data_IF_818053962604
#
_entry.id   IF_818053962604
#
_cell.length_a   1.000
_cell.length_b   1.000
_cell.length_c   1.000
_cell.angle_alpha   90.00
_cell.angle_beta   90.00
_cell.angle_gamma   90.00
#
_symmetry.space_group_name_H-M   'P 1'
#
loop_
_entity.id
_entity.type
_entity.pdbx_description
1 polymer ?
#
# COMPACT_ATOMS: atom_id res chain seq x y z
N UNK A 1 20.56 22.09 47.95
CA UNK A 1 18.81 21.37 47.37
C UNK A 1 19.17 21.35 45.51
N UNK A 2 19.93 20.10 45.44
CA UNK A 2 20.88 19.53 44.23
C UNK A 2 19.81 19.12 43.61
N UNK A 3 18.78 19.83 42.39
CA UNK A 3 18.02 18.92 41.69
C UNK A 3 18.69 17.50 40.98
N UNK A 4 18.71 16.34 41.15
CA UNK A 4 18.88 15.11 40.17
C UNK A 4 18.04 15.04 38.89
N UNK A 5 18.55 16.31 37.79
CA UNK A 5 18.04 15.63 36.57
C UNK A 5 18.49 14.56 36.70
N UNK A 6 17.89 13.71 36.57
CA UNK A 6 18.07 12.33 35.72
C UNK A 6 18.06 12.19 34.51
N UNK A 7 19.65 12.44 34.29
CA UNK A 7 19.87 12.13 32.61
C UNK A 7 19.32 10.79 32.11
N UNK A 8 18.25 10.94 31.98
CA UNK A 8 17.34 9.32 30.75
C UNK A 8 18.10 9.70 29.99
N UNK A 9 18.53 8.35 29.49
CA UNK A 9 19.60 8.50 28.24
C UNK A 9 18.33 8.20 27.28
N UNK A 10 18.72 9.29 26.33
CA UNK A 10 17.79 9.33 24.86
C UNK A 10 17.22 8.59 24.12
N UNK A 11 16.49 8.32 24.17
CA UNK A 11 16.04 7.02 23.13
C UNK A 11 16.45 7.16 21.68
N UNK A 12 16.44 5.94 21.14
CA UNK A 12 17.20 5.51 19.98
C UNK A 12 16.66 4.62 18.84
N UNK A 13 15.71 5.40 17.81
CA UNK A 13 15.34 4.43 17.32
C UNK A 13 15.43 3.86 15.67
N UNK A 14 16.25 3.27 15.27
CA UNK A 14 16.82 2.72 13.87
C UNK A 14 15.14 2.80 12.97
N UNK A 15 14.84 3.34 11.78
CA UNK A 15 13.92 3.45 10.87
C UNK A 15 14.78 2.66 9.10
N UNK A 16 14.04 2.21 8.83
CA UNK A 16 14.13 1.84 7.32
C UNK A 16 13.19 1.67 6.33
N UNK A 17 12.67 2.63 5.69
CA UNK A 17 11.68 2.90 4.78
C UNK A 17 12.54 2.83 3.58
N UNK A 18 12.42 1.96 2.39
CA UNK A 18 13.00 2.05 1.19
C UNK A 18 12.10 2.50 -0.17
N UNK A 19 10.97 2.96 0.11
CA UNK A 19 10.23 3.41 -0.77
C UNK A 19 8.90 4.74 -0.57
N UNK A 20 8.60 5.41 -1.25
CA UNK A 20 7.75 6.67 -0.55
C UNK A 20 6.21 6.15 0.21
N UNK A 21 5.95 5.03 -0.15
CA UNK A 21 4.79 4.75 0.50
C UNK A 21 5.72 4.01 1.84
N UNK A 22 6.32 3.44 2.16
CA UNK A 22 7.27 3.16 3.44
C UNK A 22 7.78 4.54 4.06
N UNK A 23 8.25 5.98 3.11
CA UNK A 23 8.49 7.15 4.52
C UNK A 23 7.26 7.77 4.96
N UNK A 24 5.98 7.57 3.80
CA UNK A 24 4.66 7.85 4.62
C UNK A 24 4.02 7.41 5.70
N UNK A 25 3.93 6.14 5.68
CA UNK A 25 3.82 5.44 6.55
C UNK A 25 4.58 5.20 7.66
N UNK A 26 5.87 5.41 7.58
CA UNK A 26 7.36 5.65 8.87
C UNK A 26 6.39 6.80 9.67
N UNK A 27 6.11 8.12 8.69
CA UNK A 27 6.20 9.00 9.15
C UNK A 27 4.68 9.46 10.22
N UNK A 28 3.86 8.76 9.89
CA UNK A 28 3.11 8.71 10.79
C UNK A 28 3.31 7.97 12.10
N UNK A 29 4.01 6.75 12.36
CA UNK A 29 4.49 6.37 13.40
C UNK A 29 5.12 7.69 14.08
N UNK A 30 6.50 8.21 13.36
CA UNK A 30 7.00 8.72 13.76
C UNK A 30 6.37 9.65 14.52
N UNK A 31 5.66 10.56 13.82
CA UNK A 31 4.57 11.64 14.53
C UNK A 31 3.72 11.16 15.80
N UNK A 32 3.10 10.18 16.08
CA UNK A 32 2.31 9.64 16.90
C UNK A 32 3.78 9.40 17.99
N UNK A 33 4.83 8.86 17.89
CA UNK A 33 6.23 8.77 18.77
C UNK A 33 6.47 9.82 19.32
N UNK A 34 6.64 10.95 18.38
CA UNK A 34 7.09 12.62 19.19
C UNK A 34 6.13 12.96 19.96
N UNK A 35 4.90 12.49 20.34
CA UNK A 35 3.93 13.21 21.06
C UNK A 35 4.34 12.33 22.38
N UNK A 36 4.65 11.40 22.34
CA UNK A 36 4.96 10.68 23.55
C UNK A 36 6.67 11.25 24.02
N UNK A 37 7.48 11.20 22.98
CA UNK A 37 9.39 11.21 23.41
C UNK A 37 9.72 12.26 22.37
N UNK A 38 9.40 13.72 22.49
CA UNK A 38 9.92 14.63 21.79
C UNK A 38 11.36 14.55 21.47
N UNK A 39 12.35 13.82 22.31
CA UNK A 39 13.27 14.28 22.02
C UNK A 39 13.85 12.97 21.74
N UNK A 40 12.96 12.02 20.91
CA UNK A 40 13.18 10.66 20.23
C UNK A 40 13.83 11.30 19.01
N UNK A 41 15.73 10.24 19.46
CA UNK A 41 16.34 10.46 18.11
C UNK A 41 16.40 9.16 17.43
N UNK A 42 16.24 9.65 16.15
CA UNK A 42 15.60 8.75 14.70
C UNK A 42 16.64 9.24 13.56
N UNK A 43 17.17 7.38 13.24
CA UNK A 43 18.37 7.95 12.10
C UNK A 43 17.83 6.60 11.13
N UNK A 44 18.00 6.53 9.77
CA UNK A 44 18.03 5.32 8.95
C UNK A 44 17.62 5.81 7.46
N UNK A 45 16.66 5.33 6.95
CA UNK A 45 16.34 5.48 5.51
C UNK A 45 14.79 5.76 5.58
N UNK A 46 14.72 6.97 4.71
CA UNK A 46 13.46 6.90 4.43
C UNK A 46 13.32 8.24 3.43
N UNK A 47 12.16 9.51 3.35
CA UNK A 47 12.11 10.69 2.63
C UNK A 47 11.98 11.27 3.19
N UNK A 48 11.34 12.51 1.82
CA UNK A 48 11.20 14.13 2.56
C UNK A 48 9.94 13.92 3.80
N UNK A 49 9.09 13.16 4.37
CA UNK A 49 8.09 13.08 5.43
C UNK A 49 9.10 12.69 6.55
N UNK A 50 9.76 11.60 6.63
CA UNK A 50 10.64 11.05 7.97
C UNK A 50 11.58 12.34 7.81
N UNK A 51 12.44 12.95 7.31
CA UNK A 51 13.50 14.06 7.13
C UNK A 51 12.09 15.43 7.79
N UNK A 52 11.11 15.97 7.26
CA UNK A 52 10.44 17.08 7.85
C UNK A 52 9.98 16.82 9.40
N UNK A 53 9.84 15.68 9.80
CA UNK A 53 10.11 15.27 11.28
C UNK A 53 11.03 15.23 12.49
N UNK A 54 12.52 15.24 11.44
CA UNK A 54 14.00 15.52 12.24
C UNK A 54 14.18 13.88 11.99
N UNK A 55 14.10 13.00 11.51
CA UNK A 55 14.87 12.34 10.95
C UNK A 55 16.48 12.43 10.51
N UNK A 56 17.52 11.72 11.15
CA UNK A 56 18.92 11.28 10.36
C UNK A 56 18.94 10.47 9.12
N UNK A 57 18.75 11.07 7.84
CA UNK A 57 18.74 9.95 6.96
C UNK A 57 19.93 9.63 6.40
N UNK A 58 20.24 8.72 6.11
CA UNK A 58 21.50 8.36 5.99
C UNK A 58 21.09 8.36 3.92
N UNK A 59 20.27 7.32 3.56
CA UNK A 59 19.93 7.59 2.15
C UNK A 59 18.48 7.71 2.24
N UNK A 60 18.09 8.45 1.00
CA UNK A 60 16.67 8.81 0.39
C UNK A 60 16.36 7.73 -0.18
N UNK A 61 14.94 7.86 0.29
CA UNK A 61 14.18 6.75 -0.98
C UNK A 61 14.47 6.93 -2.06
N UNK A 62 14.51 8.07 -2.81
CA UNK A 62 14.41 8.31 -4.28
C UNK A 62 15.95 7.64 -4.47
N UNK A 63 16.95 7.61 -3.65
CA UNK A 63 18.41 6.77 -4.17
C UNK A 63 18.07 4.85 -3.68
N UNK A 64 17.13 5.18 -3.57
CA UNK A 64 16.89 3.00 -3.14
C UNK A 64 15.78 2.65 -4.02
N UNK A 65 15.22 3.24 -4.77
CA UNK A 65 14.19 3.49 -6.37
C UNK A 65 14.36 3.46 -7.50
N UNK A 66 15.65 3.15 -7.70
CA UNK A 66 16.27 3.18 -8.78
C UNK A 66 15.93 1.79 -10.07
N UNK A 67 15.01 2.59 -10.57
CA UNK A 67 14.57 1.22 -11.83
C UNK A 67 15.34 1.21 -13.26
N UNK A 68 15.78 -0.25 -13.64
CA UNK A 68 16.41 -0.66 -15.13
C UNK A 68 17.41 -1.35 -14.71
N UNK A 69 17.51 -2.51 -16.37
CA UNK A 69 17.63 -3.95 -16.71
C UNK A 69 19.18 -3.75 -16.20
N UNK A 70 20.18 -2.88 -17.21
CA UNK A 70 21.48 -2.40 -16.78
C UNK A 70 21.73 -1.77 -15.63
N UNK A 71 21.05 -1.62 -14.81
CA UNK A 71 21.50 -0.60 -13.88
C UNK A 71 21.11 -1.84 -12.40
N UNK A 72 20.50 -2.94 -12.71
CA UNK A 72 20.37 -4.44 -11.35
C UNK A 72 21.70 -5.19 -11.03
N UNK A 73 23.39 -4.52 -11.80
CA UNK A 73 24.44 -5.15 -11.52
C UNK A 73 24.92 -3.68 -10.57
N UNK A 74 24.79 -2.89 -11.09
CA UNK A 74 25.45 -1.30 -10.20
C UNK A 74 24.65 -1.02 -9.02
N UNK A 75 23.30 -1.49 -9.41
CA UNK A 75 22.16 -0.97 -8.23
C UNK A 75 22.63 -2.32 -7.18
N UNK A 76 22.97 -3.51 -7.38
CA UNK A 76 23.77 -4.64 -6.41
C UNK A 76 25.07 -3.80 -5.45
N UNK A 77 25.97 -3.70 -6.19
CA UNK A 77 26.63 -2.75 -5.45
C UNK A 77 26.63 -1.74 -4.57
N UNK A 78 25.90 -0.79 -4.65
CA UNK A 78 25.18 0.28 -4.34
C UNK A 78 24.16 -0.47 -3.18
N UNK A 79 23.37 -0.88 -3.21
CA UNK A 79 22.65 -1.88 -2.07
C UNK A 79 23.17 -2.54 -1.25
N UNK A 80 24.46 -3.04 -1.49
CA UNK A 80 25.64 -4.25 -0.93
C UNK A 80 26.00 -2.40 0.13
N UNK A 81 26.55 -1.51 -0.44
CA UNK A 81 27.24 -0.26 -0.14
C UNK A 81 26.39 0.06 0.97
N UNK A 82 25.05 0.51 0.72
CA UNK A 82 24.29 0.92 1.32
C UNK A 82 24.07 -0.10 3.31
N UNK A 83 24.01 -1.11 2.23
CA UNK A 83 23.19 -1.84 3.66
C UNK A 83 24.48 -2.47 4.79
N UNK A 84 26.17 -2.17 4.05
CA UNK A 84 27.33 -1.63 5.22
C UNK A 84 27.00 -0.56 6.00
N UNK A 85 26.88 0.82 4.64
CA UNK A 85 27.00 1.85 6.12
C UNK A 85 26.30 1.61 6.89
N UNK A 86 24.15 1.03 6.84
CA UNK A 86 23.81 1.44 7.83
C UNK A 86 23.82 0.08 8.61
N UNK A 87 24.54 -0.92 8.42
CA UNK A 87 24.97 -2.18 9.44
C UNK A 87 26.02 -1.05 10.83
N UNK A 88 27.06 -0.42 9.92
CA UNK A 88 28.08 0.34 11.05
C UNK A 88 27.34 1.65 11.69
N UNK A 89 26.22 2.57 10.97
CA UNK A 89 25.46 2.80 11.70
C UNK A 89 24.73 2.63 13.22
N UNK A 90 24.30 1.25 12.39
CA UNK A 90 23.11 0.36 13.67
C UNK A 90 24.68 0.14 14.92
N UNK A 91 25.83 -0.31 14.75
CA UNK A 91 26.99 -0.65 15.32
C UNK A 91 27.34 0.81 16.24
N UNK A 92 27.25 1.84 15.52
CA UNK A 92 27.78 3.11 16.38
C UNK A 92 26.67 3.52 17.17
N UNK A 93 25.79 3.74 16.71
CA UNK A 93 24.25 4.35 17.27
C UNK A 93 24.16 3.81 18.69
N UNK A 94 23.93 2.36 18.49
CA UNK A 94 22.72 1.17 19.29
C UNK A 94 21.20 1.56 19.40
N UNK A 95 20.55 1.64 18.60
CA UNK A 95 19.21 1.76 18.53
C UNK A 95 18.69 0.78 19.71
N UNK A 96 17.55 1.74 20.75
CA UNK A 96 16.97 0.66 21.49
C UNK A 96 15.91 -0.35 20.68
N UNK A 97 15.72 0.35 19.69
CA UNK A 97 14.19 -0.70 18.78
C UNK A 97 14.62 0.10 17.18
N UNK A 98 14.56 -0.89 16.24
CA UNK A 98 13.89 -1.03 14.67
C UNK A 98 13.04 -1.48 14.24
N UNK A 99 12.67 -0.19 13.45
CA UNK A 99 11.29 0.14 12.60
C UNK A 99 11.63 -0.57 11.41
N UNK A 100 11.09 -1.32 10.74
CA UNK A 100 11.33 -1.60 9.11
C UNK A 100 9.70 -1.72 8.33
N UNK A 101 9.62 -0.66 7.95
CA UNK A 101 8.36 -0.82 7.02
C UNK A 101 8.88 -1.76 5.86
N UNK A 102 7.79 -2.33 5.26
CA UNK A 102 7.48 -2.67 3.92
C UNK A 102 9.07 -3.22 3.47
N UNK A 103 9.72 -3.43 1.69
CA UNK A 103 10.75 -3.17 1.57
C UNK A 103 11.41 -4.37 1.57
N UNK A 104 11.35 -5.92 1.56
CA UNK A 104 11.10 -7.28 2.33
C UNK A 104 12.80 -7.00 1.51
N UNK A 105 13.13 -7.34 0.68
CA UNK A 105 14.32 -7.94 0.54
C UNK A 105 15.35 -7.34 1.47
N UNK A 106 15.63 -6.10 1.21
CA UNK A 106 16.59 -5.37 2.52
C UNK A 106 16.23 -5.32 4.29
N UNK A 107 14.61 -5.00 4.11
CA UNK A 107 14.50 -5.47 5.86
C UNK A 107 14.28 -6.71 6.10
N UNK A 108 14.36 -7.70 5.25
CA UNK A 108 14.55 -9.18 5.82
C UNK A 108 16.45 -9.76 6.20
N UNK A 109 17.09 -8.76 5.35
CA UNK A 109 18.32 -8.30 5.58
C UNK A 109 19.02 -8.11 6.49
N UNK A 110 18.11 -7.01 6.79
CA UNK A 110 18.83 -6.32 8.24
C UNK A 110 18.06 -6.76 9.35
N UNK A 111 16.82 -7.22 9.42
CA UNK A 111 16.17 -7.91 10.23
C UNK A 111 17.33 -8.65 11.13
N UNK A 112 17.93 -9.81 10.57
CA UNK A 112 18.81 -10.69 11.01
C UNK A 112 19.86 -10.14 11.56
N UNK A 113 20.48 -9.52 10.96
CA UNK A 113 21.34 -8.22 11.91
C UNK A 113 21.17 -7.65 13.03
N UNK A 114 19.74 -7.36 12.99
CA UNK A 114 19.58 -6.55 14.17
C UNK A 114 19.48 -7.56 15.11
N UNK A 115 18.70 -8.71 15.30
CA UNK A 115 18.99 -9.35 15.69
C UNK A 115 19.83 -10.08 16.32
N UNK A 116 20.66 -10.45 15.64
CA UNK A 116 21.97 -10.72 16.07
C UNK A 116 22.74 -10.05 17.21
N UNK A 117 22.67 -8.37 16.76
CA UNK A 117 22.95 -7.60 17.83
C UNK A 117 21.99 -6.87 18.95
N UNK A 118 21.26 -8.37 19.37
CA UNK A 118 20.36 -8.02 20.81
C UNK A 118 19.42 -6.86 19.89
N UNK A 119 19.22 -6.15 19.14
CA UNK A 119 18.16 -4.66 18.67
C UNK A 119 16.99 -5.72 18.60
N UNK A 120 15.84 -5.15 18.78
CA UNK A 120 14.34 -5.59 18.94
C UNK A 120 13.90 -4.96 17.56
N UNK A 121 13.18 -5.86 16.63
CA UNK A 121 13.00 -5.82 15.09
C UNK A 121 11.10 -5.63 15.29
N UNK A 122 10.59 -4.55 15.07
CA UNK A 122 9.30 -4.46 14.72
C UNK A 122 9.33 -3.60 13.08
N UNK A 123 8.54 -5.19 12.47
CA UNK A 123 8.32 -5.22 11.58
C UNK A 123 6.25 -4.38 10.80
N UNK A 124 6.77 -3.80 10.13
CA UNK A 124 5.30 -2.72 9.64
C UNK A 124 5.05 -3.41 8.33
N UNK A 125 4.09 -3.46 7.90
CA UNK A 125 3.78 -3.99 6.79
C UNK A 125 4.14 -5.12 6.16
N UNK A 126 3.44 -5.88 6.54
CA UNK A 126 4.40 -7.32 6.34
C UNK A 126 4.52 -7.79 4.82
N UNK A 127 5.57 -8.09 3.68
CA UNK A 127 5.82 -8.86 3.16
C UNK A 127 4.36 -10.03 2.58
N UNK A 128 4.31 -9.44 1.22
CA UNK A 128 3.20 -10.03 0.97
C UNK A 128 3.96 -11.52 0.36
N UNK A 129 3.95 -12.40 1.74
CA UNK A 129 4.68 -13.83 1.80
C UNK A 129 3.29 -15.15 1.54
N UNK A 130 2.10 -14.60 1.75
CA UNK A 130 0.89 -15.32 1.44
C UNK A 130 0.82 -15.55 0.02
N UNK A 131 1.31 -14.45 -1.23
CA UNK A 131 0.97 -14.61 -2.37
C UNK A 131 1.50 -15.56 -2.95
N UNK A 132 2.67 -15.51 -3.02
CA UNK A 132 4.24 -16.02 -3.88
C UNK A 132 5.51 -16.46 -2.80
N UNK A 133 5.50 -16.70 -1.72
CA UNK A 133 6.79 -17.11 -1.20
C UNK A 133 6.67 -17.44 0.42
N UNK A 134 5.25 -18.45 0.64
CA UNK A 134 5.35 -18.77 1.74
C UNK A 134 7.03 -19.46 2.97
N UNK A 135 7.55 -19.88 2.06
CA UNK A 135 8.70 -20.48 3.10
C UNK A 135 9.74 -19.11 3.46
N UNK A 136 9.42 -17.95 3.62
CA UNK A 136 10.24 -17.03 3.63
C UNK A 136 9.62 -16.79 5.50
N UNK A 137 8.26 -17.07 5.89
CA UNK A 137 7.48 -17.05 6.99
C UNK A 137 8.88 -17.90 8.00
N UNK A 138 9.49 -19.09 7.72
CA UNK A 138 10.55 -19.65 8.83
C UNK A 138 11.69 -18.37 8.92
N UNK A 139 12.08 -17.72 7.95
CA UNK A 139 13.23 -16.89 8.41
C UNK A 139 12.94 -15.09 8.67
N UNK A 140 11.32 -15.22 8.57
CA UNK A 140 10.94 -13.79 9.52
C UNK A 140 10.73 -14.00 10.93
N UNK A 141 10.04 -15.20 11.27
CA UNK A 141 10.11 -15.72 12.51
C UNK A 141 11.11 -15.37 13.16
N UNK A 142 12.40 -16.05 13.22
CA UNK A 142 13.65 -15.95 13.45
C UNK A 142 14.37 -14.78 13.55
N UNK A 143 13.87 -13.59 12.81
CA UNK A 143 14.23 -12.30 13.27
C UNK A 143 13.77 -11.07 13.31
N UNK A 144 12.28 -11.63 13.32
CA UNK A 144 10.98 -10.21 13.70
C UNK A 144 10.87 -10.55 15.33
N UNK A 145 10.75 -9.63 16.12
CA UNK A 145 10.39 -9.83 17.44
C UNK A 145 8.71 -9.21 17.59
N UNK A 146 8.46 -8.05 16.74
CA UNK A 146 6.90 -8.12 16.04
C UNK A 146 6.69 -7.48 15.11
N UNK A 147 5.51 -8.41 14.41
CA UNK A 147 4.82 -8.31 13.28
C UNK A 147 3.79 -7.61 13.12
N UNK A 148 3.58 -6.87 12.38
CA UNK A 148 2.63 -5.47 12.43
C UNK A 148 1.85 -6.05 11.03
N UNK A 149 0.72 -6.87 10.45
CA UNK A 149 -0.12 -6.62 9.56
C UNK A 149 -0.98 -5.53 9.16
N UNK A 150 -1.28 -5.56 7.87
CA UNK A 150 -2.17 -4.63 7.64
C UNK A 150 -3.38 -5.30 7.11
N UNK A 151 -3.92 -6.41 7.08
CA UNK A 151 -5.31 -6.98 6.73
C UNK A 151 -5.42 -8.26 7.75
N UNK A 152 -6.25 -8.43 7.89
CA UNK A 152 -7.15 -9.02 9.06
C UNK A 152 -6.49 -11.00 8.38
N UNK A 153 -6.90 -11.04 7.66
CA UNK A 153 -6.31 -12.43 7.13
C UNK A 153 -4.76 -13.00 6.91
N UNK A 154 -4.10 -11.82 7.27
CA UNK A 154 -2.64 -12.27 7.30
C UNK A 154 -2.57 -12.76 8.77
N UNK A 155 -2.63 -12.46 10.07
CA UNK A 155 -3.39 -12.86 10.94
C UNK A 155 -3.20 -13.93 10.95
N UNK A 156 -3.99 -14.75 10.62
CA UNK A 156 -4.38 -16.02 10.13
C UNK A 156 -3.49 -16.95 9.60
N UNK A 157 -3.04 -16.32 8.57
CA UNK A 157 -1.95 -16.82 7.38
C UNK A 157 -0.66 -17.03 8.41
N UNK A 158 -0.39 -16.15 9.03
CA UNK A 158 1.52 -16.15 9.71
C UNK A 158 0.86 -16.96 10.76
N UNK A 159 -0.20 -17.29 11.49
CA UNK A 159 -0.29 -17.95 12.72
C UNK A 159 -0.26 -19.77 12.30
N UNK A 160 -1.11 -20.10 11.06
CA UNK A 160 -0.64 -21.32 10.40
C UNK A 160 0.44 -21.58 10.36
N UNK A 161 1.52 -20.74 10.06
CA UNK A 161 2.71 -20.82 9.67
C UNK A 161 3.72 -21.22 11.56
N UNK A 162 2.95 -20.67 12.10
CA UNK A 162 3.86 -20.57 13.59
C UNK A 162 3.95 -19.98 13.88
N UNK A 163 4.13 -18.44 13.66
CA UNK A 163 4.37 -16.97 13.67
C UNK A 163 3.18 -16.25 14.24
N UNK A 164 3.61 -15.59 14.99
CA UNK A 164 2.29 -14.48 15.91
C UNK A 164 2.37 -13.19 15.00
N UNK A 165 1.21 -12.44 14.30
CA UNK A 165 1.38 -11.02 13.91
C UNK A 165 0.06 -10.31 14.36
N UNK A 166 0.49 -8.87 14.68
CA UNK A 166 -0.50 -8.47 15.12
C UNK A 166 -1.71 -7.26 13.80
N UNK A 167 -2.65 -7.47 14.16
CA UNK A 167 -3.14 -6.62 13.23
C UNK A 167 -3.34 -4.92 13.73
N UNK A 168 -2.64 -4.12 12.72
CA UNK A 168 -1.99 -2.81 13.01
C UNK A 168 -3.40 -1.89 12.34
N UNK A 169 -4.28 -2.39 11.74
CA UNK A 169 -4.97 -1.53 10.84
C UNK A 169 -4.30 -1.08 9.68
N UNK A 170 -5.41 -0.70 8.75
CA UNK A 170 -5.06 -0.25 7.40
C UNK A 170 -4.40 1.21 6.86
N UNK A 171 -3.21 1.89 6.82
CA UNK A 171 -2.71 2.57 6.24
C UNK A 171 -3.53 3.36 5.32
N UNK A 172 -3.41 2.74 4.44
CA UNK A 172 -4.47 3.36 2.96
C UNK A 172 -6.05 4.04 4.17
N UNK A 173 -6.81 3.14 4.62
CA UNK A 173 -7.88 3.78 4.99
C UNK A 173 -7.79 4.43 6.23
N UNK A 174 -6.71 5.14 7.16
CA UNK A 174 -6.15 5.94 7.81
C UNK A 174 -6.12 7.47 6.82
N UNK A 175 -5.17 7.19 5.83
CA UNK A 175 -4.90 8.38 4.92
C UNK A 175 -6.25 8.92 4.02
N UNK A 176 -7.29 7.76 3.58
CA UNK A 176 -8.33 8.50 2.43
C UNK A 176 -9.57 8.95 3.83
N UNK A 177 -9.60 9.07 5.47
CA UNK A 177 -10.11 9.65 6.35
C UNK A 177 -9.97 11.16 6.38
N UNK A 178 -8.54 11.34 6.21
CA UNK A 178 -8.36 13.01 6.18
C UNK A 178 -8.63 13.47 4.76
N UNK A 179 -9.07 12.66 4.10
CA UNK A 179 -9.42 13.32 2.21
C UNK A 179 -10.71 14.31 2.23
N UNK A 180 -10.36 15.95 2.33
CA UNK A 180 -11.31 16.55 1.93
C UNK A 180 -11.97 16.66 0.61
N UNK A 181 -13.39 15.59 0.45
CA UNK A 181 -13.72 15.44 -1.06
C UNK A 181 -14.79 16.11 -1.36
N UNK A 182 -14.68 17.05 -2.29
CA UNK A 182 -15.54 17.97 -3.01
C UNK A 182 -17.57 17.58 -3.06
N UNK A 183 -18.46 18.01 -2.90
CA UNK A 183 -19.70 17.13 -3.28
C UNK A 183 -19.75 17.08 -4.71
N UNK A 184 -20.09 16.00 -4.90
CA UNK A 184 -20.88 15.46 -6.24
C UNK A 184 -21.33 16.34 -7.12
N UNK A 185 -22.33 17.60 -6.79
CA UNK A 185 -22.96 18.56 -7.17
C UNK A 185 -21.84 19.68 -7.96
N UNK A 186 -20.53 19.75 -6.91
CA UNK A 186 -20.12 20.92 -7.22
C UNK A 186 -18.74 20.31 -8.27
N UNK A 187 -18.37 18.99 -8.25
CA UNK A 187 -17.71 17.86 -9.13
C UNK A 187 -18.41 18.53 -10.20
N UNK A 188 -19.81 17.92 -10.63
CA UNK A 188 -20.34 17.73 -11.76
C UNK A 188 -20.45 19.15 -12.63
N UNK A 189 -20.47 20.46 -11.89
CA UNK A 189 -20.57 22.12 -12.60
C UNK A 189 -20.07 22.07 -13.00
N UNK A 190 -18.28 21.74 -12.19
CA UNK A 190 -16.81 22.37 -12.61
C UNK A 190 -16.37 21.58 -14.08
N UNK A 191 -17.00 20.36 -14.24
CA UNK A 191 -16.44 19.62 -15.25
C UNK A 191 -18.02 19.59 -16.43
N UNK A 192 -18.75 20.45 -16.01
CA UNK A 192 -19.93 20.66 -17.28
C UNK A 192 -20.86 19.25 -17.41
N UNK A 193 -21.23 18.40 -16.37
CA UNK A 193 -21.61 17.17 -16.67
C UNK A 193 -22.91 17.10 -16.08
N UNK A 194 -23.90 16.98 -17.09
CA UNK A 194 -25.14 16.63 -16.86
C UNK A 194 -25.83 15.82 -15.46
N UNK A 195 -26.60 15.93 -14.64
CA UNK A 195 -26.80 15.34 -13.56
C UNK A 195 -27.30 14.23 -13.64
N UNK A 196 -27.58 13.67 -15.25
CA UNK A 196 -28.53 12.59 -15.32
C UNK A 196 -27.72 11.67 -16.42
N UNK A 197 -25.98 12.22 -16.59
CA UNK A 197 -25.19 11.51 -17.23
C UNK A 197 -24.76 10.22 -16.45
N UNK A 198 -24.42 9.15 -16.55
CA UNK A 198 -23.42 7.86 -15.87
C UNK A 198 -21.97 8.21 -16.01
N UNK A 199 -21.35 8.28 -15.16
CA UNK A 199 -19.76 8.41 -14.55
C UNK A 199 -19.38 7.17 -14.60
N UNK A 200 -18.60 6.80 -15.76
CA UNK A 200 -17.50 5.61 -15.43
C UNK A 200 -16.31 5.91 -15.32
N UNK A 201 -16.05 5.27 -14.49
CA UNK A 201 -14.30 5.40 -13.74
C UNK A 201 -13.35 4.30 -14.54
N UNK A 202 -12.02 5.21 -15.22
CA UNK A 202 -10.78 4.22 -16.01
C UNK A 202 -9.94 4.36 -14.99
N UNK A 203 -9.38 3.75 -14.30
CA UNK A 203 -8.46 3.27 -13.64
C UNK A 203 -7.31 3.07 -14.21
N UNK A 204 -6.29 3.09 -15.51
CA UNK A 204 -5.43 1.60 -16.17
C UNK A 204 -4.31 1.48 -14.89
N UNK A 205 -4.26 2.06 -14.17
CA UNK A 205 -3.13 1.59 -13.43
C UNK A 205 -1.32 2.67 -13.43
N UNK A 206 -0.40 2.58 -12.61
CA UNK A 206 0.30 4.08 -12.64
C UNK A 206 1.44 3.29 -13.20
N UNK A 207 1.91 1.75 -13.90
CA UNK A 207 3.11 1.63 -14.95
C UNK A 207 2.96 1.26 -15.89
N UNK A 208 4.00 1.87 -16.89
CA UNK A 208 3.63 2.01 -18.11
C UNK A 208 3.54 0.81 -18.94
N UNK A 209 3.81 -0.59 -18.83
CA UNK A 209 3.36 -1.62 -19.21
C UNK A 209 2.00 -1.83 -18.85
N UNK A 210 1.44 -1.82 -17.71
CA UNK A 210 0.03 -1.93 -17.42
C UNK A 210 -0.71 -0.64 -18.39
N UNK A 211 -0.40 0.41 -18.48
CA UNK A 211 -1.07 1.13 -19.25
C UNK A 211 -0.89 0.60 -20.64
N UNK A 212 -0.04 0.58 -21.41
CA UNK A 212 -0.01 0.11 -23.02
C UNK A 212 -0.96 -1.09 -22.92
N UNK A 213 -0.97 -1.84 -22.19
CA UNK A 213 -1.49 -2.98 -22.49
C UNK A 213 -3.16 -3.31 -22.15
N UNK A 214 -3.81 -2.50 -20.90
CA UNK A 214 -5.19 -2.41 -20.40
C UNK A 214 -5.55 -0.86 -20.82
N UNK A 215 -5.26 0.35 -21.07
CA UNK A 215 -5.74 1.11 -21.48
C UNK A 215 -6.39 1.75 -23.20
N UNK A 216 -5.80 0.56 -23.95
CA UNK A 216 -6.44 0.79 -25.24
C UNK A 216 -7.47 -0.07 -25.22
N UNK A 217 -7.84 -0.76 -24.28
CA UNK A 217 -8.98 -2.14 -24.42
C UNK A 217 -10.14 -1.06 -23.34
N UNK A 218 -9.71 -0.15 -22.69
CA UNK A 218 -10.67 0.40 -21.46
C UNK A 218 -11.31 1.39 -22.71
N UNK A 219 -10.77 2.40 -23.30
CA UNK A 219 -10.76 3.13 -24.62
C UNK A 219 -12.04 2.27 -25.07
N UNK A 220 -11.60 0.99 -25.75
CA UNK A 220 -12.25 0.37 -26.27
C UNK A 220 -13.56 -0.28 -26.21
N UNK A 221 -13.86 0.05 -24.61
CA UNK A 221 -14.87 -0.21 -23.68
C UNK A 221 -15.65 0.67 -23.19
N UNK A 222 -15.34 2.09 -23.86
CA UNK A 222 -15.73 3.19 -23.30
C UNK A 222 -16.02 3.87 -24.76
N UNK A 223 -15.96 3.83 -25.66
CA UNK A 223 -16.57 3.46 -27.14
C UNK A 223 -17.87 2.65 -26.77
N UNK A 224 -17.73 1.65 -26.56
CA UNK A 224 -19.27 0.89 -26.74
C UNK A 224 -19.62 1.12 -25.92
N UNK A 225 -19.56 1.62 -24.84
CA UNK A 225 -20.20 2.57 -23.74
C UNK A 225 -21.19 3.09 -24.05
N UNK A 226 -20.52 4.37 -24.66
CA UNK A 226 -20.90 5.56 -25.10
C UNK A 226 -22.12 5.58 -26.67
N UNK A 227 -21.84 4.24 -26.97
CA UNK A 227 -22.78 4.12 -28.06
C UNK A 227 -24.08 3.84 -27.02
N UNK A 228 -24.11 3.18 -26.32
CA UNK A 228 -25.25 2.74 -25.38
C UNK A 228 -26.19 3.63 -24.13
N UNK A 229 -25.29 4.26 -23.79
CA UNK A 229 -25.84 5.01 -22.62
C UNK A 229 -25.19 6.95 -22.93
N UNK A 230 -25.72 7.61 -21.99
CA UNK A 230 -25.33 9.11 -21.84
C UNK A 230 -24.04 9.06 -20.62
N UNK A 231 -22.88 8.58 -20.92
CA UNK A 231 -21.70 8.51 -20.21
C UNK A 231 -20.62 9.40 -20.67
N UNK A 232 -20.29 9.46 -19.27
CA UNK A 232 -18.71 10.24 -19.38
C UNK A 232 -17.86 9.75 -18.36
N UNK A 233 -16.96 9.65 -19.00
CA UNK A 233 -15.49 8.84 -18.61
C UNK A 233 -14.64 9.50 -17.80
N UNK A 234 -14.39 9.52 -16.80
CA UNK A 234 -13.19 9.53 -15.60
C UNK A 234 -12.34 8.81 -15.99
N UNK A 235 -11.03 9.62 -16.40
CA UNK A 235 -9.72 8.86 -16.48
C UNK A 235 -9.13 9.49 -15.64
N UNK A 236 -8.18 8.61 -14.80
CA UNK A 236 -7.76 8.88 -13.22
C UNK A 236 -6.03 8.50 -13.44
N UNK A 237 -5.61 9.66 -13.52
CA UNK A 237 -4.08 9.48 -14.21
C UNK A 237 -3.58 9.59 -12.91
N UNK A 238 -2.25 8.87 -12.51
CA UNK A 238 -1.06 8.99 -11.46
C UNK A 238 -0.33 10.01 -11.98
N UNK A 239 0.19 10.83 -10.82
CA UNK A 239 0.87 12.21 -11.09
C UNK A 239 2.36 12.34 -11.47
N UNK A 240 3.14 11.09 -11.41
CA UNK A 240 4.30 10.14 -11.89
C UNK A 240 4.52 9.81 -13.36
N UNK A 241 2.91 9.57 -13.62
CA UNK A 241 2.98 9.24 -15.30
C UNK A 241 3.09 10.02 -15.95
N UNK A 242 4.05 9.76 -17.04
CA UNK A 242 4.26 10.61 -18.76
C UNK A 242 3.10 10.94 -19.14
N UNK A 243 2.37 11.87 -19.50
CA UNK A 243 1.02 12.17 -19.99
C UNK A 243 0.90 11.65 -21.15
N UNK A 244 2.04 11.53 -22.15
CA UNK A 244 1.96 11.40 -23.49
C UNK A 244 1.54 9.74 -23.56
N UNK A 245 1.94 9.12 -22.35
CA UNK A 245 1.39 7.40 -22.89
C UNK A 245 -0.44 7.26 -22.83
N UNK A 246 -1.04 8.44 -22.29
CA UNK A 246 -2.19 8.46 -22.71
C UNK A 246 -2.65 9.48 -23.93
N UNK A 247 -2.05 10.28 -24.52
CA UNK A 247 -2.06 11.19 -25.15
C UNK A 247 -2.36 10.22 -26.60
N UNK A 248 -1.60 9.13 -26.58
CA UNK A 248 -1.83 8.22 -27.96
C UNK A 248 -3.19 8.32 -28.33
N UNK A 249 -4.18 8.05 -27.91
CA UNK A 249 -5.55 7.33 -27.21
C UNK A 249 -6.47 7.89 -27.31
N UNK A 250 -6.52 9.45 -26.62
CA UNK A 250 -7.82 10.32 -26.09
C UNK A 250 -8.41 11.01 -26.99
N UNK A 251 -8.19 10.47 -28.59
CA UNK A 251 -8.93 11.04 -29.56
C UNK A 251 -10.28 10.16 -29.97
N UNK A 252 -11.03 9.38 -28.96
CA UNK A 252 -12.24 8.72 -29.62
C UNK A 252 -13.52 9.35 -29.99
N UNK A 253 -13.88 9.29 -31.14
CA UNK A 253 -14.99 9.91 -31.46
C UNK A 253 -16.35 9.63 -31.12
N UNK A 254 -16.97 10.48 -30.61
CA UNK A 254 -18.47 10.21 -29.36
C UNK A 254 -18.20 9.95 -28.00
N UNK A 255 -16.54 10.17 -27.41
CA UNK A 255 -16.78 9.58 -25.85
C UNK A 255 -15.85 10.94 -25.70
N UNK A 256 -16.66 11.32 -24.30
CA UNK A 256 -16.75 12.32 -23.51
C UNK A 256 -15.38 11.68 -22.46
N UNK A 257 -14.16 11.64 -22.04
CA UNK A 257 -12.78 11.87 -21.58
C UNK A 257 -12.80 12.70 -20.72
N UNK A 258 -12.67 13.02 -19.44
CA UNK A 258 -12.50 14.02 -18.39
C UNK A 258 -11.08 13.20 -17.32
N UNK A 259 -10.33 13.70 -17.30
CA UNK A 259 -9.31 13.69 -16.41
C UNK A 259 -8.97 14.21 -14.92
N UNK A 260 -8.92 13.11 -14.32
CA UNK A 260 -9.18 13.40 -12.73
C UNK A 260 -8.15 12.68 -12.12
N UNK A 261 -8.11 13.34 -10.63
CA UNK A 261 -7.29 11.98 -9.94
C UNK A 261 -7.94 11.23 -9.20
N UNK A 262 -7.20 10.06 -9.09
CA UNK A 262 -7.76 8.87 -9.06
C UNK A 262 -8.81 8.97 -7.70
N UNK A 263 -8.73 9.48 -6.81
CA UNK A 263 -9.66 9.58 -5.80
C UNK A 263 -11.08 10.17 -6.71
N UNK A 264 -10.87 11.03 -7.13
CA UNK A 264 -12.01 11.93 -7.85
C UNK A 264 -12.88 10.95 -8.54
N UNK A 265 -12.04 10.48 -9.44
CA UNK A 265 -12.74 9.07 -9.80
C UNK A 265 -13.31 7.70 -8.59
N UNK A 266 -12.86 7.67 -8.01
CA UNK A 266 -13.09 6.72 -7.04
C UNK A 266 -14.42 6.98 -6.13
N UNK A 267 -14.31 8.01 -5.91
CA UNK A 267 -15.54 9.44 -5.17
C UNK A 267 -16.79 9.26 -6.16
N UNK A 268 -16.28 9.71 -7.17
CA UNK A 268 -17.83 10.62 -7.89
C UNK A 268 -18.36 9.35 -9.58
N UNK A 269 -17.92 8.00 -9.96
CA UNK A 269 -17.62 7.51 -10.72
C UNK A 269 -19.22 6.20 -10.17
N UNK A 270 -19.94 6.00 -11.01
CA UNK A 270 -21.03 5.04 -10.87
C UNK A 270 -20.73 3.99 -10.54
N UNK A 271 -19.72 3.42 -11.72
CA UNK A 271 -18.80 2.32 -11.92
C UNK A 271 -17.77 2.61 -12.34
N UNK A 272 -16.63 1.26 -12.15
CA UNK A 272 -15.07 1.62 -12.97
C UNK A 272 -14.63 0.34 -13.58
N UNK A 273 -14.04 0.93 -14.21
CA UNK A 273 -12.90 -0.11 -14.82
C UNK A 273 -11.36 0.09 -14.38
N UNK A 274 -11.17 -0.99 -13.37
CA UNK A 274 -9.91 -1.14 -12.19
C UNK A 274 -8.66 -1.56 -12.39
N UNK A 275 -7.41 -1.32 -12.91
CA UNK A 275 -6.39 -2.26 -13.02
C UNK A 275 -5.97 -2.82 -11.20
N UNK A 276 -5.61 -4.09 -11.06
CA UNK A 276 -5.58 -4.70 -10.37
C UNK A 276 -4.05 -4.40 -9.76
N UNK A 277 -4.19 -4.27 -8.49
CA UNK A 277 -2.84 -3.56 -7.49
C UNK A 277 -3.67 -2.72 -6.38
N UNK A 278 -2.93 -1.65 -5.36
CA UNK A 278 -3.50 -1.09 -4.48
C UNK A 278 -4.93 -0.23 -4.76
N UNK A 279 -4.71 0.19 -6.05
CA UNK A 279 -6.01 0.78 -6.36
C UNK A 279 -7.58 -0.03 -6.00
N UNK A 280 -7.57 -1.51 -6.14
CA UNK A 280 -9.02 -1.82 -6.03
C UNK A 280 -8.83 -1.95 -4.68
N UNK A 281 -8.16 -1.44 -3.10
CA UNK A 281 -7.77 -1.65 -2.02
C UNK A 281 -8.41 -0.11 -1.90
N UNK A 282 -8.13 0.83 -2.43
CA UNK A 282 -8.70 2.66 -2.66
C UNK A 282 -9.95 2.51 -3.16
N UNK A 283 -10.34 1.41 -4.03
CA UNK A 283 -11.25 1.41 -4.80
C UNK A 283 -12.90 1.29 -3.73
N UNK A 284 -12.31 0.21 -3.16
CA UNK A 284 -12.69 -0.31 -2.04
C UNK A 284 -13.24 0.39 -1.25
N UNK A 285 -12.20 1.21 -0.35
CA UNK A 285 -12.65 2.05 0.49
C UNK A 285 -13.32 3.39 0.16
N UNK A 286 -13.69 3.31 -1.28
CA UNK A 286 -15.08 4.48 -1.41
C UNK A 286 -16.25 3.30 -2.09
N UNK A 287 -16.04 2.81 -1.80
CA UNK A 287 -17.44 1.43 -2.21
C UNK A 287 -17.83 1.70 -3.48
N UNK A 288 -16.46 1.72 -4.20
CA UNK A 288 -16.75 2.13 -6.00
C UNK A 288 -17.04 0.40 -5.92
N UNK A 289 -18.48 0.36 -7.16
CA UNK A 289 -18.89 -0.87 -7.84
C UNK A 289 -17.63 -1.12 -8.98
N UNK A 290 -17.01 -2.11 -8.95
CA UNK A 290 -15.53 -2.14 -10.33
C UNK A 290 -15.79 -3.50 -10.64
N UNK A 291 -15.34 -3.63 -11.63
CA UNK A 291 -14.64 -4.45 -12.40
C UNK A 291 -13.25 -4.72 -12.65
N UNK A 292 -12.57 -5.16 -11.97
CA UNK A 292 -10.87 -4.86 -11.96
C UNK A 292 -10.32 -6.08 -13.19
N UNK A 293 -9.60 -5.53 -13.50
CA UNK A 293 -8.96 -5.45 -14.43
C UNK A 293 -7.32 -6.17 -14.46
N UNK A 294 -6.63 -7.43 -15.46
CA UNK A 294 -5.12 -7.37 -15.37
C UNK A 294 -4.73 -8.03 -16.55
N UNK A 295 -3.76 -7.25 -16.81
CA UNK A 295 -3.00 -7.66 -18.17
C UNK A 295 -1.33 -7.76 -18.34
N UNK A 296 -0.69 -8.45 -18.44
CA UNK A 296 0.86 -8.42 -18.37
C UNK A 296 1.27 -9.17 -19.30
N UNK A 297 2.71 -8.98 -19.91
CA UNK A 297 3.31 -10.12 -20.74
C UNK A 297 2.71 -11.29 -20.61
N UNK A 298 2.65 -12.08 -21.28
CA UNK A 298 3.01 -13.49 -21.70
C UNK A 298 3.74 -14.55 -20.57
N UNK A 299 4.69 -13.74 -20.62
CA UNK A 299 5.92 -14.33 -20.18
C UNK A 299 5.48 -14.73 -18.22
N UNK A 300 5.52 -13.38 -18.20
CA UNK A 300 5.20 -12.39 -16.71
C UNK A 300 4.24 -13.64 -16.28
N UNK A 301 3.10 -14.09 -17.43
CA UNK A 301 1.47 -14.13 -16.85
C UNK A 301 1.69 -15.81 -16.26
N UNK A 302 2.61 -16.44 -17.49
CA UNK A 302 2.73 -17.86 -17.14
C UNK A 302 3.52 -18.27 -15.55
N UNK A 303 4.61 -17.73 -15.52
CA UNK A 303 5.31 -17.51 -14.53
C UNK A 303 4.68 -17.62 -13.05
N UNK A 304 3.94 -16.61 -13.31
CA UNK A 304 2.64 -15.82 -12.07
C UNK A 304 1.42 -17.26 -12.09
N UNK A 305 1.10 -17.48 -12.73
CA UNK A 305 0.30 -18.10 -12.63
C UNK A 305 0.76 -19.79 -11.82
N UNK A 306 2.11 -20.22 -12.53
CA UNK A 306 2.77 -21.51 -11.75
C UNK A 306 3.38 -20.89 -10.08
N UNK A 307 3.43 -19.69 -9.91
CA UNK A 307 4.11 -19.19 -9.00
C UNK A 307 2.53 -18.74 -7.52
N UNK A 308 1.81 -18.47 -8.06
CA UNK A 308 0.30 -17.85 -7.41
C UNK A 308 -0.26 -18.73 -7.08
N UNK A 309 -0.92 -18.56 -5.72
CA UNK A 309 -1.44 -19.88 -5.45
C UNK A 309 -3.37 -19.52 -5.26
N UNK A 310 -3.15 -18.16 -5.58
CA UNK A 310 -4.52 -18.06 -5.50
C UNK A 310 -5.40 -17.68 -6.33
N UNK A 311 -7.07 -17.81 -6.28
CA UNK A 311 -7.95 -18.30 -7.31
C UNK A 311 -8.45 -16.59 -7.47
N UNK A 312 -8.45 -15.86 -6.69
CA UNK A 312 -8.38 -14.28 -6.82
C UNK A 312 -7.53 -13.26 -6.37
N UNK A 313 -6.90 -12.05 -7.40
CA UNK A 313 -5.97 -11.38 -7.89
C UNK A 313 -6.01 -10.29 -7.33
N UNK A 314 -6.93 -9.65 -7.05
CA UNK A 314 -7.54 -8.30 -6.22
C UNK A 314 -7.63 -7.82 -5.48
N UNK A 315 -6.98 -6.96 -4.26
CA UNK A 315 -7.53 -6.82 -2.98
C UNK A 315 -8.62 -6.71 -2.36
N UNK A 316 -9.64 -6.45 -3.13
CA UNK A 316 -11.05 -6.34 -3.00
C UNK A 316 -11.98 -7.47 -2.73
N UNK A 317 -11.23 -8.43 -3.72
CA UNK A 317 -12.13 -10.40 -3.65
C UNK A 317 -11.06 -10.41 -2.14
N UNK A 318 -9.78 -10.42 -1.96
CA UNK A 318 -9.37 -11.54 -1.19
C UNK A 318 -9.99 -10.82 0.64
N UNK A 319 -10.07 -9.69 0.64
CA UNK A 319 -10.77 -9.25 1.75
C UNK A 319 -12.28 -9.44 1.78
N UNK A 320 -12.92 -9.17 1.10
CA UNK A 320 -13.93 -9.34 1.13
C UNK A 320 -14.68 -11.10 1.12
N UNK A 321 -13.78 -11.48 0.56
CA UNK A 321 -14.13 -13.14 0.35
C UNK A 321 -13.38 -14.28 1.07
N UNK A 322 -11.71 -13.62 1.78
CA UNK A 322 -11.23 -14.39 2.08
C UNK A 322 -9.99 -15.08 1.23
N UNK A 323 -8.54 -15.02 1.64
CA UNK A 323 -7.48 -15.17 1.32
C UNK A 323 -7.53 -16.54 -0.15
N UNK A 324 -8.18 -17.75 0.24
CA UNK A 324 -8.67 -19.06 -0.36
C UNK A 324 -9.77 -18.98 -1.30
N UNK A 325 -10.96 -18.21 -0.71
CA UNK A 325 -11.67 -18.46 -1.56
C UNK A 325 -11.74 -18.21 -3.05
N UNK A 326 -12.53 -18.87 -3.71
CA UNK A 326 -13.24 -18.63 -4.93
C UNK A 326 -14.19 -17.90 -5.13
N UNK A 327 -14.68 -17.13 -4.49
CA UNK A 327 -16.13 -16.33 -4.45
C UNK A 327 -15.37 -15.12 -4.89
N UNK A 328 -16.21 -14.06 -5.86
CA UNK A 328 -15.84 -12.70 -5.94
C UNK A 328 -17.07 -11.83 -5.75
N UNK A 329 -16.95 -10.95 -4.92
CA UNK A 329 -17.31 -9.50 -5.27
C UNK A 329 -17.58 -8.78 -5.89
N UNK A 330 -16.01 -8.88 -6.77
CA UNK A 330 -16.11 -7.63 -7.67
C UNK A 330 -15.81 -8.38 -8.86
N UNK A 331 -16.25 -8.34 -10.40
CA UNK A 331 -15.63 -9.64 -11.20
C UNK A 331 -13.90 -9.27 -11.27
N UNK A 332 -13.20 -9.97 -11.42
CA UNK A 332 -12.19 -9.77 -12.49
C UNK A 332 -11.49 -10.47 -13.69
N UNK A 333 -11.13 -10.02 -14.80
CA UNK A 333 -11.22 -9.92 -16.32
C UNK A 333 -9.24 -9.88 -16.30
N UNK A 334 -9.19 -11.45 -16.13
CA UNK A 334 -7.38 -11.67 -16.48
C UNK A 334 -6.93 -11.30 -17.76
N UNK A 335 -5.83 -11.22 -18.50
CA UNK A 335 -5.09 -11.37 -19.96
C UNK A 335 -6.22 -11.35 -21.04
N UNK A 336 -6.63 -12.40 -21.77
CA UNK A 336 -7.69 -12.49 -22.67
C UNK A 336 -9.49 -11.93 -22.38
N UNK A 337 -9.27 -12.28 -21.12
CA UNK A 337 -10.79 -12.17 -20.68
C UNK A 337 -10.63 -10.43 -20.41
N UNK A 338 -9.80 -9.94 -20.60
CA UNK A 338 -9.40 -8.23 -20.34
C UNK A 338 -9.91 -7.50 -21.60
N UNK A 339 -10.93 -7.78 -22.66
CA UNK A 339 -10.95 -6.90 -23.69
C UNK A 339 -11.65 -6.33 -23.76
N UNK A 340 -12.12 -5.31 -24.42
CA UNK A 340 -13.20 -3.81 -24.46
C UNK A 340 -14.28 -4.16 -24.50
N UNK A 341 -14.55 -5.35 -24.94
CA UNK A 341 -16.50 -5.97 -25.10
C UNK A 341 -16.43 -6.60 -23.82
N UNK A 342 -15.83 -7.84 -23.47
CA UNK A 342 -15.62 -7.89 -21.85
C UNK A 342 -16.33 -6.67 -20.85
N UNK A 343 -15.17 -5.86 -20.91
CA UNK A 343 -15.24 -4.75 -19.91
C UNK A 343 -16.52 -4.16 -20.25
N UNK A 344 -16.80 -3.61 -21.35
CA UNK A 344 -18.15 -3.14 -21.82
C UNK A 344 -19.57 -3.72 -21.18
N UNK A 345 -19.57 -5.34 -21.52
CA UNK A 345 -20.33 -6.30 -21.04
C UNK A 345 -20.72 -6.46 -19.34
N UNK A 346 -19.47 -6.13 -18.25
CA UNK A 346 -19.63 -6.07 -17.46
C UNK A 346 -19.90 -4.95 -16.20
N UNK A 347 -19.47 -4.00 -17.11
CA UNK A 347 -19.77 -2.26 -16.86
C UNK A 347 -21.42 -1.85 -17.05
N UNK A 348 -21.96 -2.43 -18.96
CA UNK A 348 -23.45 -2.58 -18.75
C UNK A 348 -24.16 -3.47 -17.46
N UNK A 349 -23.36 -4.49 -16.86
CA UNK A 349 -24.35 -5.91 -16.05
C UNK A 349 -24.72 -4.33 -15.38
N UNK A 350 -23.37 -4.18 -14.39
CA UNK A 350 -23.63 -3.09 -12.98
C UNK A 350 -24.33 -1.98 -13.01
N UNK A 351 -24.13 -1.36 -14.32
CA UNK A 351 -25.58 0.30 -15.25
C UNK A 351 -26.85 -0.06 -14.68
N UNK A 352 -27.05 -1.64 -15.59
CA UNK A 352 -28.39 -2.21 -15.72
C UNK A 352 -28.97 -2.65 -14.81
N UNK A 353 -28.57 -2.90 -13.52
CA UNK A 353 -28.64 -4.18 -12.18
C UNK A 353 -28.48 -2.61 -10.97
N UNK A 354 -28.91 -1.94 -10.64
CA UNK A 354 -29.19 -1.24 -9.57
C UNK A 354 -28.87 -2.26 -8.18
N UNK A 355 -29.40 -3.07 -8.15
CA UNK A 355 -29.47 -3.79 -6.97
C UNK A 355 -28.05 -4.38 -6.45
N UNK A 356 -27.45 -4.89 -7.95
CA UNK A 356 -26.52 -5.57 -8.12
C UNK A 356 -25.11 -4.68 -7.14
N UNK A 357 -25.27 -3.57 -7.84
CA UNK A 357 -24.20 -2.44 -7.69
C UNK A 357 -24.37 -2.10 -6.39
N UNK A 358 -25.67 -1.66 -5.67
CA UNK A 358 -25.67 -1.39 -4.28
C UNK A 358 -25.45 -2.82 -3.23
N UNK A 359 -25.76 -3.73 -3.52
CA UNK A 359 -24.68 -5.53 -2.91
C UNK A 359 -23.49 -5.05 -2.88
N UNK A 360 -22.92 -4.62 -4.18
CA UNK A 360 -21.53 -4.65 -4.43
C UNK A 360 -20.75 -3.43 -3.43
N UNK A 361 -22.05 -2.33 -3.62
CA UNK A 361 -21.10 -1.28 -2.62
C UNK A 361 -20.92 -1.72 -1.11
N UNK A 362 -22.34 -2.10 -0.86
CA UNK A 362 -22.09 -2.74 0.73
C UNK A 362 -20.70 -3.44 1.17
N UNK A 363 -20.74 -4.49 0.41
CA UNK A 363 -19.93 -5.03 0.81
C UNK A 363 -18.58 -5.05 0.77
N UNK A 364 -18.23 -3.84 -0.39
CA UNK A 364 -16.81 -3.40 -0.05
C UNK A 364 -16.75 -2.53 0.87
N UNK A 365 -18.06 -1.47 1.67
CA UNK A 365 -18.24 -0.58 2.43
C UNK A 365 -18.08 -1.29 4.27
N UNK A 366 -18.71 -2.61 3.86
CA UNK A 366 -18.49 -3.55 4.94
C UNK A 366 -16.97 -4.07 5.30
N UNK A 367 -16.51 -4.15 4.56
CA UNK A 367 -14.76 -4.57 4.38
C UNK A 367 -13.82 -3.41 5.14
N UNK A 368 -14.22 -2.48 4.38
CA UNK A 368 -13.84 -1.01 4.64
C UNK A 368 -13.58 -0.51 6.40
N UNK A 369 -14.68 -1.08 6.71
CA UNK A 369 -15.22 -1.02 8.20
C UNK A 369 -14.06 -1.48 9.05
N UNK A 370 -14.22 -3.04 8.74
CA UNK A 370 -12.84 -3.69 9.36
C UNK A 370 -11.44 -3.22 9.14
N UNK A 371 -11.34 -2.97 8.07
CA UNK A 371 -9.61 -2.10 7.67
C UNK A 371 -9.64 -0.87 8.64
N UNK A 372 -10.71 -0.52 8.96
CA UNK A 372 -10.90 0.99 10.01
C UNK A 372 -10.47 0.62 11.65
N UNK A 373 -10.68 -0.29 11.93
CA UNK A 373 -11.12 -0.57 13.59
C UNK A 373 -10.00 -0.16 14.29
N UNK A 374 -8.76 -0.06 13.86
CA UNK A 374 -7.91 0.66 14.32
C UNK A 374 -6.82 1.46 13.75
N UNK A 375 -6.27 2.66 14.63
CA UNK A 375 -5.25 3.49 13.83
C UNK A 375 -3.77 3.07 13.74
N UNK A 376 -3.15 2.37 12.55
CA UNK A 376 -2.05 1.51 12.20
C UNK A 376 -1.07 2.65 13.04
N UNK A 377 -0.92 3.48 12.80
CA UNK A 377 0.28 4.38 13.32
C UNK A 377 0.60 4.36 14.65
N UNK A 378 -0.86 4.81 15.42
CA UNK A 378 -0.79 4.73 16.60
C UNK A 378 -0.30 3.43 17.18
N UNK A 379 -1.18 2.06 16.73
CA UNK A 379 -0.81 0.96 16.91
C UNK A 379 1.07 0.32 17.00
N UNK A 380 1.54 0.79 15.59
CA UNK A 380 3.17 0.76 15.73
C UNK A 380 3.52 1.42 16.44
N UNK A 381 3.28 2.74 16.94
CA UNK A 381 4.13 3.57 17.66
C UNK A 381 3.83 3.03 19.58
N UNK A 382 2.80 2.48 20.03
CA UNK A 382 2.35 1.80 21.01
C UNK A 382 3.45 0.71 20.76
N UNK A 383 3.39 -0.39 20.35
CA UNK A 383 4.51 -1.47 20.31
C UNK A 383 6.23 -1.16 19.88
N UNK A 384 6.42 0.08 20.06
CA UNK A 384 7.73 0.49 19.80
C UNK A 384 8.20 1.45 21.37
N UNK A 385 6.55 1.86 22.03
CA UNK A 385 6.91 2.02 22.91
C UNK A 385 7.08 1.61 24.09
N UNK A 386 6.46 0.09 24.14
CA UNK A 386 6.56 -0.82 24.82
C UNK A 386 8.60 -1.25 25.50
N UNK A 387 8.96 -0.87 24.08
CA UNK A 387 10.85 -1.35 24.41
C UNK A 387 11.34 -0.52 24.68
N UNK A 388 10.82 1.00 24.34
CA UNK A 388 11.37 1.94 25.29
C UNK A 388 11.23 2.12 26.39
N UNK A 389 10.18 1.69 27.40
CA UNK A 389 10.03 1.08 28.75
C UNK A 389 10.77 -0.02 29.32
N UNK A 390 10.53 -0.84 28.57
CA UNK A 390 11.66 -2.04 29.12
C UNK A 390 12.95 -1.93 29.33
N UNK A 391 13.90 -0.96 28.90
CA UNK A 391 15.22 -0.47 29.52
C UNK A 391 14.73 -0.02 30.31
N UNK A 392 13.90 0.95 30.61
CA UNK A 392 13.80 1.79 32.35
C UNK A 392 13.84 0.77 33.48
N UNK A 393 13.25 -0.59 33.28
CA UNK A 393 13.29 -1.33 33.94
C UNK A 393 14.65 -2.12 34.47
N UNK A 394 14.89 -2.48 33.57
CA UNK A 394 16.47 -3.34 33.56
C UNK A 394 17.40 -2.49 34.11
N UNK A 395 17.57 -0.59 34.02
CA UNK A 395 17.88 0.04 34.22
C UNK A 395 18.13 0.54 36.22
N UNK A 396 17.22 0.56 36.39
CA UNK A 396 17.07 0.24 37.95
C UNK A 396 17.20 -0.84 38.81
N UNK A 397 16.73 -1.75 38.26
CA UNK A 397 17.53 -3.09 38.91
C UNK A 397 18.83 -3.18 39.02
N UNK A 398 19.71 -2.62 37.91
CA UNK A 398 21.28 -2.76 38.41
C UNK A 398 21.68 -1.41 39.07
N UNK A 399 21.09 -0.32 39.27
CA UNK A 399 21.60 0.25 40.75
C UNK A 399 20.93 -0.16 41.88
N UNK A 400 20.15 -0.67 42.28
CA UNK A 400 19.84 -1.27 43.27
C UNK A 400 20.57 -2.69 44.27
N UNK A 401 21.80 -2.33 43.48
CA UNK A 401 22.97 -3.86 43.42
C UNK A 401 23.99 -3.74 44.13
N UNK A 402 24.15 -2.50 43.89
CA UNK A 402 25.73 -1.94 44.92
C UNK A 402 25.44 -1.32 45.53
#
# INVERSE_FOLDING_TARGET
MFQFQDFMKQKKLFVLAGEVSGDLHASGVLDALRNQYPDLDVFGTGGVKLRSLGARLLYDTDDLSVMGFVEVLRQAFFLRKVIGDLKDSVLREKPDVALLVDYPAMNLHMARFLKRNAIPVVYYISPKVWAWKEGRVMKMKRSIDRLLVIFNFEVEFFARHGMVAEYAGNPVVEELLHLDMQPRKQFLRRHAINDGSVLIGLLPGSRKQEISLIYPEMLEAARLLGERYDAVFLVGKASHVNHALFEAYERIPGVRLIECSAYEVMQYADAALVTSGTATLEALCFGLPMVVVYRTGWLNYVIGKRIVKLHNISLANIITKGLLSDEQTVPELIQHEASGERMCREVSFLIENPLRRKEMRAALLDARAQLASSSPSQKAASVISHYFELEQTHGTDRQLSC
#
